data_IF_638783433936
#
_entry.id   IF_638783433936
#
_cell.length_a   1.000
_cell.length_b   1.000
_cell.length_c   1.000
_cell.angle_alpha   90.00
_cell.angle_beta   90.00
_cell.angle_gamma   90.00
#
_symmetry.space_group_name_H-M   'P 1'
#
loop_
_entity.id
_entity.type
_entity.pdbx_description
1 polymer ?
#
# COMPACT_ATOMS: atom_id res chain seq x y z
N UNK A 1 -4.19 -32.27 -7.24
CA UNK A 1 -5.24 -33.37 -7.19
C UNK A 1 -6.32 -32.74 -8.13
N UNK A 2 -6.97 -31.84 -8.44
CA UNK A 2 -8.30 -31.56 -8.75
C UNK A 2 -7.97 -32.18 -10.67
N UNK A 3 -6.74 -31.21 -10.83
CA UNK A 3 -6.38 -31.31 -12.22
C UNK A 3 -6.05 -32.25 -12.75
N UNK A 4 -5.04 -33.00 -11.87
CA UNK A 4 -5.04 -34.93 -12.23
C UNK A 4 -6.03 -35.62 -12.24
N UNK A 5 -7.61 -35.26 -11.23
CA UNK A 5 -8.52 -36.16 -11.62
C UNK A 5 -8.57 -35.57 -12.89
N UNK A 6 -9.16 -34.17 -13.32
CA UNK A 6 -9.99 -33.93 -14.39
C UNK A 6 -9.09 -34.37 -15.53
N UNK A 7 -7.16 -34.57 -15.96
CA UNK A 7 -7.20 -34.87 -16.57
C UNK A 7 -7.35 -36.62 -17.01
N UNK A 8 -7.23 -37.60 -15.63
CA UNK A 8 -7.93 -38.66 -16.07
C UNK A 8 -9.51 -38.98 -16.69
N UNK A 9 -9.72 -38.17 -16.30
CA UNK A 9 -11.49 -38.51 -16.98
C UNK A 9 -11.25 -37.89 -18.49
N UNK A 10 -10.42 -37.01 -18.74
CA UNK A 10 -10.62 -36.61 -20.09
C UNK A 10 -10.00 -37.50 -21.12
N UNK A 11 -8.54 -37.88 -20.35
CA UNK A 11 -8.08 -39.18 -20.79
C UNK A 11 -8.91 -40.22 -21.44
N UNK A 12 -9.62 -40.44 -20.44
CA UNK A 12 -10.74 -41.80 -20.63
C UNK A 12 -11.95 -41.64 -21.50
N UNK A 13 -12.26 -40.42 -21.32
CA UNK A 13 -13.04 -39.84 -22.43
C UNK A 13 -12.62 -39.58 -23.79
N UNK A 14 -11.87 -39.15 -24.31
CA UNK A 14 -11.58 -39.55 -25.39
C UNK A 14 -10.46 -40.41 -26.23
N UNK A 15 -10.19 -41.64 -25.52
CA UNK A 15 -10.14 -42.86 -25.46
C UNK A 15 -11.19 -43.45 -25.61
N UNK A 16 -12.27 -43.49 -25.21
CA UNK A 16 -13.57 -43.92 -25.27
C UNK A 16 -14.00 -43.45 -26.67
N UNK A 17 -14.07 -42.24 -26.95
CA UNK A 17 -14.78 -41.79 -27.86
C UNK A 17 -13.80 -42.27 -28.86
N UNK A 18 -12.53 -42.32 -29.61
CA UNK A 18 -11.94 -42.49 -30.61
C UNK A 18 -12.28 -44.50 -30.78
N UNK A 19 -12.08 -44.95 -29.34
CA UNK A 19 -12.40 -46.43 -29.89
C UNK A 19 -13.81 -46.77 -30.18
N UNK A 20 -14.61 -46.20 -29.61
CA UNK A 20 -16.09 -46.35 -29.76
C UNK A 20 -16.60 -45.93 -31.41
N UNK A 21 -15.96 -44.92 -32.01
CA UNK A 21 -15.61 -44.44 -33.19
C UNK A 21 -15.20 -45.65 -34.13
N UNK A 22 -14.43 -45.85 -33.95
CA UNK A 22 -13.43 -47.48 -34.67
C UNK A 22 -14.31 -48.47 -34.69
N UNK A 23 -15.19 -49.31 -33.77
CA UNK A 23 -16.28 -49.80 -34.12
C UNK A 23 -17.28 -49.36 -34.61
N UNK A 24 -17.90 -48.34 -34.64
CA UNK A 24 -18.97 -47.84 -35.22
C UNK A 24 -18.80 -47.73 -37.08
N UNK A 25 -17.38 -47.47 -37.15
CA UNK A 25 -16.92 -47.32 -38.44
C UNK A 25 -16.88 -49.13 -38.83
N UNK A 26 -15.87 -49.97 -38.39
CA UNK A 26 -16.15 -51.09 -38.56
C UNK A 26 -17.36 -52.04 -39.07
N UNK A 27 -18.37 -51.81 -37.73
CA UNK A 27 -19.54 -51.73 -37.68
C UNK A 27 -20.44 -51.85 -38.80
N UNK A 28 -20.52 -50.56 -39.11
CA UNK A 28 -21.24 -49.95 -40.79
C UNK A 28 -20.31 -50.31 -42.10
N UNK A 29 -19.46 -51.05 -41.73
CA UNK A 29 -18.61 -51.63 -43.28
C UNK A 29 -18.96 -52.39 -43.18
N UNK A 30 -19.27 -53.29 -42.20
CA UNK A 30 -19.13 -55.23 -42.29
C UNK A 30 -21.13 -54.84 -42.45
N UNK A 31 -21.76 -54.13 -42.05
CA UNK A 31 -22.78 -54.37 -42.45
C UNK A 31 -23.56 -53.91 -43.64
N UNK A 32 -22.71 -53.37 -44.36
CA UNK A 32 -23.06 -52.98 -46.10
C UNK A 32 -22.43 -53.94 -46.34
N UNK A 33 -20.96 -54.72 -46.50
CA UNK A 33 -20.91 -56.16 -46.61
C UNK A 33 -21.80 -57.29 -46.43
N UNK A 34 -22.35 -57.05 -45.36
CA UNK A 34 -23.44 -58.46 -45.32
C UNK A 34 -24.96 -58.16 -45.77
N UNK A 35 -24.95 -56.80 -46.15
CA UNK A 35 -26.52 -56.76 -46.62
C UNK A 35 -26.01 -57.40 -48.19
N UNK A 36 -24.89 -56.64 -48.89
CA UNK A 36 -25.37 -57.31 -50.57
C UNK A 36 -25.16 -59.09 -49.80
N UNK A 37 -24.39 -59.98 -49.26
CA UNK A 37 -24.32 -61.23 -49.00
C UNK A 37 -25.83 -61.46 -49.15
N UNK A 38 -26.68 -61.18 -47.88
CA UNK A 38 -28.02 -61.23 -47.70
C UNK A 38 -28.86 -61.39 -48.99
N UNK A 39 -28.29 -60.46 -50.34
CA UNK A 39 -29.40 -60.58 -51.52
C UNK A 39 -29.16 -62.00 -52.01
N UNK A 40 -27.95 -62.16 -52.19
CA UNK A 40 -27.23 -63.75 -52.79
C UNK A 40 -27.90 -64.63 -52.22
N UNK A 41 -27.82 -64.14 -50.77
CA UNK A 41 -28.66 -66.05 -49.76
C UNK A 41 -29.96 -66.33 -50.05
N UNK A 42 -31.23 -65.75 -50.56
CA UNK A 42 -31.83 -65.48 -51.01
C UNK A 42 -32.17 -65.59 -52.96
N UNK A 43 -30.99 -65.74 -53.80
CA UNK A 43 -31.09 -66.00 -55.27
C UNK A 43 -30.74 -67.43 -55.39
N UNK A 44 -31.06 -68.36 -55.53
CA UNK A 44 -30.53 -69.29 -56.03
C UNK A 44 -30.05 -69.41 -57.38
N UNK A 45 -29.85 -68.72 -58.44
CA UNK A 45 -29.29 -68.99 -59.20
C UNK A 45 -27.90 -68.41 -58.87
N UNK A 46 -27.14 -67.49 -58.29
CA UNK A 46 -25.84 -67.23 -58.13
C UNK A 46 -25.19 -68.26 -57.18
N UNK A 47 -23.88 -69.02 -56.94
CA UNK A 47 -23.15 -69.46 -56.35
C UNK A 47 -22.78 -68.39 -55.06
N UNK A 48 -23.33 -68.25 -53.99
CA UNK A 48 -22.92 -67.80 -53.29
C UNK A 48 -21.52 -67.86 -52.50
N UNK A 49 -21.03 -68.69 -52.23
CA UNK A 49 -19.09 -68.85 -52.36
C UNK A 49 -18.77 -67.94 -53.18
N UNK A 50 -19.39 -68.05 -54.15
CA UNK A 50 -18.17 -67.17 -55.49
C UNK A 50 -18.65 -65.37 -55.48
N UNK A 51 -19.20 -65.12 -54.34
CA UNK A 51 -20.05 -63.97 -54.03
C UNK A 51 -18.67 -63.43 -53.08
N UNK A 52 -18.94 -64.47 -51.86
CA UNK A 52 -18.07 -63.86 -50.90
C UNK A 52 -16.88 -63.71 -51.07
N UNK A 53 -16.33 -64.98 -52.05
CA UNK A 53 -14.36 -64.89 -52.84
C UNK A 53 -14.92 -63.57 -53.20
N UNK A 54 -15.51 -62.89 -54.33
CA UNK A 54 -15.46 -61.67 -55.22
C UNK A 54 -15.24 -60.31 -54.36
N UNK A 55 -16.34 -60.87 -52.91
CA UNK A 55 -16.26 -59.28 -51.94
C UNK A 55 -15.50 -59.18 -51.59
N UNK A 56 -14.53 -60.02 -50.89
CA UNK A 56 -13.06 -60.57 -50.55
C UNK A 56 -11.91 -60.11 -51.49
N UNK A 57 -11.75 -60.28 -52.48
CA UNK A 57 -11.15 -59.94 -53.37
C UNK A 57 -10.60 -58.72 -53.57
N UNK A 58 -12.38 -58.41 -54.00
CA UNK A 58 -12.04 -56.85 -54.10
C UNK A 58 -12.70 -56.17 -53.59
N UNK A 59 -12.63 -55.99 -52.43
CA UNK A 59 -12.32 -55.07 -51.40
C UNK A 59 -12.36 -54.14 -51.84
N UNK A 60 -12.58 -53.07 -51.16
CA UNK A 60 -12.17 -51.58 -52.23
C UNK A 60 -11.23 -50.53 -50.49
N UNK A 61 -11.45 -51.17 -49.57
CA UNK A 61 -10.41 -50.27 -48.27
C UNK A 61 -9.31 -50.87 -48.03
N UNK A 62 -9.22 -52.32 -49.13
CA UNK A 62 -8.28 -53.21 -48.56
C UNK A 62 -6.54 -52.21 -47.72
N UNK A 63 -6.53 -51.04 -48.28
CA UNK A 63 -5.27 -50.21 -47.00
C UNK A 63 -5.56 -50.12 -46.51
N UNK A 64 -6.63 -49.95 -45.36
CA UNK A 64 -6.93 -49.61 -44.50
C UNK A 64 -7.36 -50.48 -43.03
N UNK A 65 -8.27 -51.19 -43.87
CA UNK A 65 -9.28 -52.88 -42.89
C UNK A 65 -8.87 -53.86 -43.74
N UNK A 66 -8.48 -55.18 -43.43
CA UNK A 66 -8.69 -56.06 -43.79
C UNK A 66 -9.88 -57.00 -43.47
N UNK A 67 -11.01 -57.77 -45.08
CA UNK A 67 -11.77 -58.37 -44.98
C UNK A 67 -11.43 -59.75 -44.80
N UNK A 68 -11.88 -60.99 -44.19
CA UNK A 68 -11.81 -62.02 -43.88
C UNK A 68 -13.09 -62.86 -44.06
N UNK A 69 -13.04 -64.00 -44.88
CA UNK A 69 -14.08 -65.14 -44.82
C UNK A 69 -13.61 -66.36 -44.40
N UNK A 70 -14.22 -66.26 -42.99
CA UNK A 70 -14.07 -67.81 -42.33
C UNK A 70 -15.07 -68.73 -42.95
N UNK A 71 -14.44 -69.89 -42.73
CA UNK A 71 -14.88 -71.24 -42.69
C UNK A 71 -15.71 -71.70 -42.18
N UNK A 72 -16.53 -73.33 -42.38
CA UNK A 72 -17.61 -73.76 -41.43
C UNK A 72 -16.60 -74.37 -40.01
N UNK A 73 -15.26 -74.44 -40.60
CA UNK A 73 -14.52 -75.20 -39.52
C UNK A 73 -13.89 -73.74 -38.61
N UNK A 74 -14.20 -72.59 -38.45
CA UNK A 74 -13.55 -71.54 -37.79
C UNK A 74 -12.44 -71.02 -38.06
N UNK A 75 -11.86 -71.49 -39.35
CA UNK A 75 -10.77 -71.27 -40.00
C UNK A 75 -10.93 -70.29 -40.81
N UNK A 76 -10.11 -68.99 -40.97
CA UNK A 76 -9.72 -68.03 -42.00
C UNK A 76 -9.50 -68.48 -43.37
N UNK A 77 -10.55 -68.53 -44.05
CA UNK A 77 -10.21 -69.15 -45.73
C UNK A 77 -9.59 -68.25 -46.97
N UNK A 78 -9.74 -67.59 -46.28
CA UNK A 78 -9.17 -65.19 -47.20
C UNK A 78 -8.94 -64.69 -46.77
N UNK A 79 -8.33 -63.59 -47.40
CA UNK A 79 -8.25 -62.68 -47.14
C UNK A 79 -8.14 -61.10 -47.72
N UNK A 80 -8.77 -60.43 -47.82
CA UNK A 80 -8.74 -59.14 -49.34
C UNK A 80 -7.15 -58.57 -49.31
N UNK A 81 -6.16 -58.96 -48.34
CA UNK A 81 -4.69 -58.62 -48.98
C UNK A 81 -4.03 -59.76 -49.46
N UNK A 82 -4.71 -60.89 -49.56
CA UNK A 82 -4.14 -62.44 -50.34
C UNK A 82 -3.38 -62.44 -49.26
N UNK A 83 -2.59 -62.17 -47.82
CA UNK A 83 -2.07 -63.11 -46.97
C UNK A 83 -2.91 -64.44 -46.20
N UNK A 84 -2.40 -65.01 -46.22
CA UNK A 84 -2.56 -66.07 -45.23
C UNK A 84 -2.52 -66.07 -44.02
N UNK A 85 -3.17 -65.93 -43.13
CA UNK A 85 -3.17 -65.98 -41.95
C UNK A 85 -2.29 -66.84 -41.23
N UNK A 86 -1.25 -66.87 -40.16
CA UNK A 86 -0.81 -67.84 -39.74
C UNK A 86 -2.31 -68.89 -38.71
N UNK A 87 -1.85 -70.15 -38.79
CA UNK A 87 -2.80 -70.77 -38.38
C UNK A 87 -3.52 -70.85 -37.09
N UNK A 88 -2.83 -70.07 -36.42
CA UNK A 88 -3.64 -69.79 -34.40
C UNK A 88 -3.60 -68.40 -34.01
N UNK A 89 -4.45 -67.42 -34.81
CA UNK A 89 -5.16 -66.23 -34.58
C UNK A 89 -6.16 -66.64 -33.68
N UNK A 90 -5.90 -65.88 -32.55
CA UNK A 90 -7.14 -66.13 -31.75
C UNK A 90 -8.52 -65.11 -32.13
N UNK A 91 -9.43 -65.67 -32.36
CA UNK A 91 -10.54 -65.17 -32.97
C UNK A 91 -11.85 -64.96 -31.93
N UNK A 92 -11.48 -64.38 -30.76
CA UNK A 92 -12.77 -64.28 -29.77
C UNK A 92 -13.97 -63.71 -29.94
N UNK A 93 -13.64 -62.33 -31.29
CA UNK A 93 -14.82 -62.10 -31.81
C UNK A 93 -15.78 -62.87 -32.71
N UNK A 94 -15.05 -64.34 -33.12
CA UNK A 94 -15.64 -65.37 -33.95
C UNK A 94 -16.96 -65.92 -32.88
N UNK A 95 -15.80 -66.69 -31.90
CA UNK A 95 -16.82 -66.91 -30.63
C UNK A 95 -18.32 -66.43 -30.22
N UNK A 96 -17.89 -65.26 -29.98
CA UNK A 96 -19.07 -64.46 -29.33
C UNK A 96 -20.34 -64.13 -30.61
N UNK A 97 -19.40 -63.53 -31.75
CA UNK A 97 -20.65 -64.02 -32.98
C UNK A 97 -21.48 -65.32 -32.99
N UNK A 98 -20.67 -66.10 -32.94
CA UNK A 98 -21.37 -67.55 -33.07
C UNK A 98 -22.78 -67.68 -32.31
N UNK A 99 -22.38 -66.95 -31.10
CA UNK A 99 -23.09 -67.58 -29.60
C UNK A 99 -24.59 -65.81 -29.80
N UNK A 100 -23.91 -64.78 -30.01
CA UNK A 100 -24.80 -63.84 -30.18
C UNK A 100 -26.21 -63.93 -30.59
N UNK A 101 -27.05 -63.27 -30.26
CA UNK A 101 -28.16 -63.21 -31.12
C UNK A 101 -28.51 -62.17 -32.20
N UNK A 102 -27.78 -61.50 -32.04
CA UNK A 102 -27.68 -60.59 -32.94
C UNK A 102 -26.59 -60.52 -33.83
N UNK A 103 -25.68 -62.30 -34.06
CA UNK A 103 -24.92 -62.24 -34.77
C UNK A 103 -23.73 -61.63 -34.91
N UNK A 104 -23.30 -60.42 -33.77
CA UNK A 104 -22.05 -59.74 -34.07
C UNK A 104 -21.17 -60.05 -32.83
N UNK A 105 -19.50 -60.28 -32.84
CA UNK A 105 -19.10 -60.43 -32.34
C UNK A 105 -17.58 -59.38 -32.52
N UNK A 106 -17.03 -58.86 -31.28
CA UNK A 106 -16.09 -57.66 -30.69
C UNK A 106 -14.77 -57.85 -30.08
N UNK A 107 -13.89 -57.87 -31.04
CA UNK A 107 -12.37 -57.97 -30.43
C UNK A 107 -11.62 -56.75 -30.38
N UNK A 108 -10.82 -56.55 -29.10
CA UNK A 108 -9.90 -55.25 -29.34
C UNK A 108 -8.45 -56.04 -28.28
N UNK A 109 -7.46 -56.07 -29.12
CA UNK A 109 -6.58 -56.66 -28.50
C UNK A 109 -5.20 -56.30 -28.94
N UNK A 110 -4.26 -57.26 -28.82
CA UNK A 110 -2.74 -57.57 -29.57
C UNK A 110 -2.82 -58.37 -30.38
N UNK A 111 -2.20 -58.37 -31.69
CA UNK A 111 -1.76 -59.19 -32.30
C UNK A 111 -0.56 -60.30 -32.41
N UNK A 112 0.35 -61.47 -32.61
CA UNK A 112 1.43 -61.39 -32.19
C UNK A 112 2.31 -61.08 -32.58
N UNK A 113 1.88 -60.17 -33.54
CA UNK A 113 3.18 -58.78 -34.37
C UNK A 113 3.11 -57.74 -33.17
N UNK A 114 2.39 -57.81 -32.00
CA UNK A 114 2.64 -56.58 -31.19
C UNK A 114 1.44 -55.36 -31.57
N UNK A 115 0.81 -55.42 -32.50
CA UNK A 115 0.23 -54.49 -33.12
C UNK A 115 -1.02 -54.56 -32.34
N UNK A 116 -1.86 -53.44 -31.84
CA UNK A 116 -3.14 -53.39 -30.76
C UNK A 116 -3.79 -53.10 -32.57
N UNK A 117 -4.93 -54.62 -32.24
CA UNK A 117 -5.86 -54.15 -33.47
C UNK A 117 -7.33 -54.34 -33.01
N UNK A 118 -8.79 -54.09 -33.66
CA UNK A 118 -9.76 -53.95 -33.37
C UNK A 118 -10.49 -54.85 -34.72
N UNK A 119 -11.00 -55.76 -34.50
CA UNK A 119 -12.03 -56.51 -35.36
C UNK A 119 -13.65 -56.81 -34.63
N UNK A 120 -14.41 -56.74 -36.20
CA UNK A 120 -15.73 -56.96 -36.03
C UNK A 120 -16.05 -58.12 -36.65
N UNK A 121 -16.80 -59.30 -36.11
CA UNK A 121 -17.21 -60.51 -36.90
C UNK A 121 -18.65 -60.41 -36.79
N UNK A 122 -19.39 -60.65 -38.16
CA UNK A 122 -20.50 -60.98 -38.29
C UNK A 122 -20.79 -62.50 -38.92
N UNK A 123 -21.80 -63.15 -38.19
CA UNK A 123 -22.43 -65.01 -38.70
C UNK A 123 -22.83 -64.49 -39.41
N UNK A 124 -22.85 -65.46 -40.42
CA UNK A 124 -23.29 -65.48 -42.21
C UNK A 124 -23.57 -67.35 -41.85
N UNK A 125 -23.12 -68.07 -41.21
CA UNK A 125 -23.60 -69.52 -40.96
C UNK A 125 -24.78 -69.57 -41.17
N UNK A 126 -26.03 -69.09 -40.79
CA UNK A 126 -27.82 -69.09 -41.46
C UNK A 126 -27.49 -68.80 -43.17
N UNK A 127 -26.61 -68.72 -43.70
CA UNK A 127 -27.09 -68.31 -45.14
C UNK A 127 -26.39 -68.94 -46.39
N UNK A 128 -25.06 -69.71 -45.76
CA UNK A 128 -24.49 -70.92 -46.46
C UNK A 128 -23.78 -71.79 -45.81
N UNK A 129 -23.41 -72.61 -45.90
CA UNK A 129 -22.41 -74.11 -45.08
C UNK A 129 -21.09 -74.04 -45.42
N UNK A 130 -20.58 -73.84 -46.37
CA UNK A 130 -19.40 -73.24 -46.79
C UNK A 130 -18.49 -72.01 -46.05
N UNK A 131 -19.63 -70.80 -45.60
CA UNK A 131 -18.93 -70.11 -45.16
C UNK A 131 -19.55 -69.54 -43.25
N UNK A 132 -18.94 -69.65 -42.30
CA UNK A 132 -19.38 -69.30 -41.23
C UNK A 132 -19.84 -67.81 -41.05
N UNK A 133 -18.44 -67.21 -40.77
CA UNK A 133 -18.48 -65.82 -40.75
C UNK A 133 -17.64 -64.80 -41.55
N UNK A 134 -17.76 -63.46 -41.50
CA UNK A 134 -17.27 -62.32 -42.58
C UNK A 134 -16.39 -61.70 -41.28
N UNK A 135 -15.34 -61.16 -41.42
CA UNK A 135 -14.56 -60.38 -40.20
C UNK A 135 -13.75 -59.36 -40.94
N UNK A 136 -13.88 -57.79 -40.32
CA UNK A 136 -13.04 -57.03 -40.81
C UNK A 136 -12.53 -56.68 -39.94
N UNK A 137 -10.89 -56.20 -39.47
CA UNK A 137 -9.60 -55.86 -39.09
C UNK A 137 -8.93 -55.15 -38.98
N UNK A 138 -8.70 -54.18 -38.21
CA UNK A 138 -8.19 -52.22 -38.73
C UNK A 138 -7.33 -52.53 -37.51
N UNK A 139 -6.51 -52.12 -37.95
CA UNK A 139 -4.96 -51.46 -37.24
C UNK A 139 -5.04 -50.53 -36.06
N UNK A 140 -5.08 -50.36 -34.61
CA UNK A 140 -5.50 -49.13 -33.94
C UNK A 140 -4.58 -48.26 -33.98
N UNK A 141 -3.15 -48.62 -34.97
CA UNK A 141 -1.88 -47.59 -34.46
C UNK A 141 -2.22 -46.02 -34.56
N UNK A 142 -2.91 -46.00 -35.37
CA UNK A 142 -3.13 -44.39 -36.04
C UNK A 142 -4.10 -43.51 -34.76
N UNK A 143 -5.03 -44.66 -34.08
CA UNK A 143 -5.81 -44.16 -33.19
C UNK A 143 -4.89 -44.15 -31.83
N UNK A 144 -4.02 -45.51 -31.62
CA UNK A 144 -3.09 -44.49 -30.23
C UNK A 144 -2.26 -43.86 -30.13
N UNK A 145 -1.70 -43.48 -31.81
CA UNK A 145 -0.68 -42.31 -31.76
C UNK A 145 -1.74 -40.96 -31.87
N UNK A 146 -2.92 -40.91 -32.22
CA UNK A 146 -3.68 -39.77 -32.00
C UNK A 146 -4.15 -39.63 -30.91
N UNK A 147 -4.48 -40.65 -30.22
CA UNK A 147 -4.68 -40.85 -28.61
C UNK A 147 -3.31 -40.40 -27.49
N UNK A 148 -2.59 -41.31 -28.04
CA UNK A 148 -1.09 -40.48 -27.28
C UNK A 148 -0.74 -38.68 -27.47
N UNK A 149 -0.91 -38.29 -28.81
CA UNK A 149 -0.27 -37.14 -29.07
C UNK A 149 -1.64 -36.36 -28.30
N UNK A 150 -2.54 -36.49 -27.90
CA UNK A 150 -3.82 -35.36 -27.62
C UNK A 150 -3.40 -35.61 -25.80
N UNK A 151 -2.94 -36.78 -25.23
CA UNK A 151 -2.75 -36.99 -24.15
C UNK A 151 -0.80 -36.05 -23.46
N UNK A 152 -0.16 -36.16 -24.36
CA UNK A 152 1.18 -35.41 -24.29
C UNK A 152 0.81 -34.15 -24.10
N UNK A 153 -0.03 -33.20 -25.38
CA UNK A 153 -0.46 -32.19 -25.46
C UNK A 153 -0.85 -31.58 -24.51
N UNK A 154 -2.01 -31.71 -23.75
CA UNK A 154 -2.97 -32.07 -22.97
C UNK A 154 -1.75 -31.81 -21.33
N UNK A 155 -1.48 -33.06 -21.10
CA UNK A 155 -0.38 -33.38 -20.36
C UNK A 155 1.02 -31.96 -20.45
N UNK A 156 1.25 -31.69 -20.80
CA UNK A 156 2.09 -30.64 -21.48
C UNK A 156 1.76 -29.25 -20.80
N UNK A 157 0.18 -28.91 -21.50
CA UNK A 157 -0.17 -27.40 -20.67
C UNK A 157 -0.79 -27.56 -19.00
N UNK A 158 -1.26 -28.39 -19.26
CA UNK A 158 -1.02 -28.63 -17.36
C UNK A 158 -0.15 -28.61 -16.94
N UNK A 159 1.10 -28.71 -17.28
CA UNK A 159 2.08 -28.41 -16.14
C UNK A 159 2.60 -26.91 -16.62
N UNK A 160 2.17 -26.51 -18.25
CA UNK A 160 2.37 -25.02 -18.56
C UNK A 160 1.77 -24.05 -17.33
N UNK A 161 0.61 -24.26 -16.89
CA UNK A 161 -0.58 -23.82 -15.79
C UNK A 161 0.29 -23.81 -14.66
N UNK A 162 0.92 -24.59 -14.11
CA UNK A 162 1.18 -25.29 -12.91
C UNK A 162 2.43 -24.37 -12.58
N UNK A 163 3.58 -23.93 -13.65
CA UNK A 163 4.51 -23.19 -13.56
C UNK A 163 4.21 -21.88 -13.18
N UNK A 164 3.27 -21.30 -14.27
CA UNK A 164 2.60 -20.17 -14.18
C UNK A 164 2.07 -19.67 -13.30
N UNK A 165 1.11 -20.53 -12.39
CA UNK A 165 0.64 -20.17 -11.21
C UNK A 165 1.48 -20.23 -9.78
N UNK A 166 2.61 -21.22 -9.93
CA UNK A 166 3.83 -20.72 -9.21
C UNK A 166 4.57 -19.60 -9.10
N UNK A 167 4.82 -19.39 -10.29
CA UNK A 167 5.49 -18.22 -10.81
C UNK A 167 4.84 -16.83 -10.31
N UNK A 168 3.55 -16.78 -10.37
CA UNK A 168 2.92 -15.50 -10.20
C UNK A 168 2.72 -15.69 -8.85
N UNK A 169 2.44 -16.68 -8.26
CA UNK A 169 2.32 -16.92 -6.18
C UNK A 169 3.56 -16.53 -5.91
N UNK A 170 4.96 -16.67 -6.43
CA UNK A 170 6.23 -16.34 -5.67
C UNK A 170 5.94 -14.79 -6.06
N UNK A 171 5.62 -14.52 -7.25
CA UNK A 171 5.80 -12.75 -7.74
C UNK A 171 4.94 -12.32 -6.38
N UNK A 172 3.71 -12.78 -6.46
CA UNK A 172 2.33 -11.86 -5.26
C UNK A 172 3.23 -12.25 -3.99
N UNK A 173 3.84 -12.76 -3.55
CA UNK A 173 4.12 -12.92 -1.94
C UNK A 173 5.33 -12.10 -1.98
N UNK A 174 6.41 -12.10 -2.92
CA UNK A 174 7.56 -11.07 -2.88
C UNK A 174 7.17 -9.29 -3.21
N UNK A 175 6.26 -9.07 -4.37
CA UNK A 175 5.79 -7.39 -4.19
C UNK A 175 4.76 -7.34 -4.00
N UNK A 176 3.77 -7.79 -2.69
CA UNK A 176 2.61 -7.51 -2.12
C UNK A 176 2.94 -8.10 -0.81
N UNK A 177 2.95 -9.40 -0.59
CA UNK A 177 2.73 -9.94 0.87
C UNK A 177 3.63 -9.59 2.10
N UNK A 178 5.45 -9.66 1.46
CA UNK A 178 6.35 -9.45 2.50
C UNK A 178 6.25 -7.63 2.70
N UNK A 179 6.16 -6.96 1.83
CA UNK A 179 6.31 -5.80 2.37
C UNK A 179 5.13 -5.18 2.91
N UNK A 180 3.51 -5.57 2.75
CA UNK A 180 2.66 -5.17 3.60
C UNK A 180 2.82 -5.81 4.81
N UNK A 181 3.50 -7.17 5.19
CA UNK A 181 4.26 -7.78 6.36
C UNK A 181 5.29 -6.93 7.32
N UNK A 182 6.11 -6.11 6.41
CA UNK A 182 7.40 -5.19 6.93
C UNK A 182 6.13 -3.93 7.55
N UNK A 183 5.61 -3.11 6.62
CA UNK A 183 4.71 -2.39 6.71
C UNK A 183 4.26 -2.60 8.07
N UNK A 184 3.28 -3.14 8.51
CA UNK A 184 2.73 -3.98 9.38
C UNK A 184 3.52 -4.06 10.76
N UNK A 185 4.97 -4.42 11.07
CA UNK A 185 5.69 -4.96 11.82
C UNK A 185 6.27 -3.35 12.37
N UNK A 186 6.38 -2.49 11.19
CA UNK A 186 7.34 -1.45 11.38
C UNK A 186 6.39 -0.01 12.17
N UNK A 187 5.17 -0.22 11.71
CA UNK A 187 4.06 0.36 12.38
C UNK A 187 3.73 -0.29 13.65
N UNK A 188 3.89 -1.50 14.24
CA UNK A 188 3.28 -1.75 15.69
C UNK A 188 4.89 -0.91 16.46
N UNK A 189 6.03 -0.48 15.69
CA UNK A 189 7.07 -0.01 16.40
C UNK A 189 6.60 1.51 16.57
N UNK A 190 5.91 2.68 15.56
CA UNK A 190 5.71 3.47 15.95
C UNK A 190 4.71 3.46 16.74
N UNK A 191 4.01 2.76 17.17
CA UNK A 191 2.78 2.70 18.11
C UNK A 191 3.48 2.69 19.45
N UNK A 192 4.65 1.80 20.11
CA UNK A 192 5.80 1.93 20.57
C UNK A 192 6.55 2.89 20.87
N UNK A 193 6.49 4.27 20.24
CA UNK A 193 7.08 5.17 20.31
C UNK A 193 8.50 5.27 19.71
N UNK A 194 8.75 4.23 18.60
CA UNK A 194 10.36 3.60 18.18
C UNK A 194 9.70 4.33 16.83
N UNK A 195 10.19 5.78 16.71
CA UNK A 195 10.29 6.61 15.41
C UNK A 195 11.76 6.50 14.57
N UNK A 196 12.66 5.89 14.73
CA UNK A 196 13.94 5.71 14.31
C UNK A 196 13.69 4.68 12.88
N UNK A 197 13.04 3.86 12.72
CA UNK A 197 12.92 3.04 11.72
C UNK A 197 12.62 3.56 10.92
N UNK A 198 12.97 3.22 9.83
CA UNK A 198 12.70 3.10 7.97
C UNK A 198 11.76 2.33 7.47
N UNK A 199 10.74 2.08 6.56
CA UNK A 199 10.84 0.51 5.57
C UNK A 199 11.38 1.73 4.56
N UNK A 200 12.51 0.11 4.24
CA UNK A 200 13.43 0.20 2.93
C UNK A 200 12.58 -0.69 2.06
N UNK A 201 12.05 0.13 0.87
CA UNK A 201 11.54 -0.34 -0.37
C UNK A 201 11.76 0.62 -1.23
N UNK A 202 12.24 -0.02 -2.30
CA UNK A 202 12.42 0.59 -3.83
C UNK A 202 11.63 0.21 -4.73
N UNK A 203 10.69 0.35 -5.22
CA UNK A 203 9.97 0.19 -5.99
C UNK A 203 8.84 1.23 -6.37
N UNK A 204 8.43 1.78 -7.42
CA UNK A 204 7.87 2.82 -7.71
C UNK A 204 6.28 2.51 -8.71
N UNK A 205 5.92 1.37 -7.30
CA UNK A 205 3.93 1.04 -7.02
C UNK A 205 3.97 1.93 -5.96
N UNK A 206 2.17 1.24 -5.80
CA UNK A 206 1.57 1.79 -4.91
C UNK A 206 1.57 1.63 -3.81
N UNK A 207 2.67 0.07 -3.55
CA UNK A 207 3.52 0.01 -2.32
C UNK A 207 4.42 0.81 -2.05
N UNK A 208 4.86 1.48 -2.74
CA UNK A 208 6.55 2.70 -2.88
C UNK A 208 6.41 3.53 -1.94
N UNK A 209 5.31 3.95 -3.18
CA UNK A 209 4.28 5.18 -2.28
C UNK A 209 3.82 4.97 -1.18
N UNK A 210 3.20 3.76 -0.38
CA UNK A 210 2.85 3.88 0.86
C UNK A 210 3.81 3.59 1.56
N UNK A 211 5.17 3.09 1.57
CA UNK A 211 6.06 3.35 2.38
C UNK A 211 7.03 4.13 2.55
N UNK A 212 7.09 5.72 1.66
CA UNK A 212 7.11 6.67 1.65
C UNK A 212 6.31 7.78 2.13
N UNK A 213 4.92 7.85 2.58
CA UNK A 213 4.06 8.26 2.63
C UNK A 213 4.41 7.71 4.60
N UNK A 214 4.36 6.56 4.67
CA UNK A 214 4.47 5.93 6.58
C UNK A 214 5.75 6.48 6.67
N UNK A 215 7.16 6.78 5.90
CA UNK A 215 8.44 7.35 6.01
C UNK A 215 8.23 9.00 6.79
N UNK A 216 7.70 9.73 6.04
CA UNK A 216 7.48 11.10 6.17
C UNK A 216 6.53 10.88 7.61
N UNK A 217 5.47 9.95 7.67
CA UNK A 217 4.94 10.00 8.83
C UNK A 217 5.49 9.91 10.40
N UNK A 218 6.64 8.95 10.05
CA UNK A 218 7.46 8.68 10.86
C UNK A 218 8.36 9.53 11.44
N UNK A 219 8.99 10.46 10.36
CA UNK A 219 9.44 11.79 10.67
C UNK A 219 9.16 13.20 11.13
N UNK A 220 7.45 12.74 10.72
CA UNK A 220 6.51 13.98 11.61
C UNK A 220 6.82 13.60 12.88
N UNK A 221 6.46 12.63 13.64
CA UNK A 221 6.20 12.19 14.75
C UNK A 221 7.51 11.96 14.87
N UNK A 222 8.51 11.65 14.86
CA UNK A 222 9.65 11.79 15.43
C UNK A 222 10.19 13.52 15.77
N UNK A 223 9.60 13.76 14.98
CA UNK A 223 10.17 15.80 14.82
C UNK A 223 8.94 15.98 16.42
N UNK A 224 8.26 15.79 16.05
CA UNK A 224 6.82 15.76 17.34
C UNK A 224 7.63 15.19 18.72
N UNK A 225 7.45 14.26 18.88
CA UNK A 225 7.79 13.87 20.03
C UNK A 225 9.55 14.32 20.73
N UNK A 226 10.60 14.68 19.66
CA UNK A 226 11.86 15.80 20.18
C UNK A 226 11.47 16.94 20.42
N UNK A 227 10.33 17.61 20.18
CA UNK A 227 9.94 18.78 20.08
C UNK A 227 9.67 18.95 21.86
N UNK A 228 8.64 17.82 22.14
CA UNK A 228 7.62 17.22 23.22
C UNK A 228 8.40 16.89 24.39
N UNK A 229 9.71 16.33 24.12
CA UNK A 229 10.89 16.04 25.18
C UNK A 229 11.77 17.47 24.98
N UNK A 230 11.68 18.13 24.27
CA UNK A 230 13.09 19.92 24.58
C UNK A 230 11.95 20.57 25.87
N UNK A 231 10.35 20.41 25.01
CA UNK A 231 9.47 21.23 25.56
C UNK A 231 9.23 20.66 27.45
N UNK A 232 9.38 20.11 27.39
CA UNK A 232 9.43 19.11 29.07
C UNK A 232 10.75 19.30 30.08
N UNK A 233 11.56 19.34 29.15
CA UNK A 233 13.38 19.61 29.67
C UNK A 233 13.23 20.98 30.11
N UNK A 234 13.20 21.75 28.83
CA UNK A 234 13.22 23.12 29.00
C UNK A 234 12.10 24.08 30.22
N UNK A 235 11.62 23.51 30.27
CA UNK A 235 10.07 23.49 31.27
C UNK A 235 10.82 23.40 32.78
N UNK A 236 11.03 22.17 33.26
CA UNK A 236 11.53 22.05 34.37
C UNK A 236 12.98 22.80 34.58
N UNK A 237 13.81 23.04 33.71
CA UNK A 237 14.55 23.77 33.89
C UNK A 237 14.17 25.19 34.47
N UNK A 238 13.69 25.68 33.83
CA UNK A 238 13.59 27.22 33.62
C UNK A 238 12.23 27.39 34.86
N UNK A 239 11.57 26.25 35.53
CA UNK A 239 11.02 25.99 36.62
C UNK A 239 11.33 25.75 38.01
N UNK A 240 12.57 25.44 38.03
CA UNK A 240 13.70 24.87 39.00
C UNK A 240 14.82 25.84 39.46
N UNK A 241 14.79 27.12 38.50
CA UNK A 241 15.87 28.04 38.65
C UNK A 241 15.65 29.02 39.74
N UNK A 242 14.27 29.53 39.65
CA UNK A 242 13.19 30.02 40.22
C UNK A 242 12.95 29.80 42.09
N UNK A 243 13.02 28.57 41.72
CA UNK A 243 11.96 27.64 42.67
C UNK A 243 13.43 27.47 43.82
N UNK A 244 14.51 27.42 43.18
CA UNK A 244 16.05 26.91 44.35
C UNK A 244 16.08 28.60 44.79
N UNK A 245 16.10 29.63 43.72
CA UNK A 245 16.34 30.42 44.57
C UNK A 245 15.43 31.40 45.53
N UNK A 246 14.10 30.99 45.46
CA UNK A 246 13.12 31.52 46.49
C UNK A 246 13.55 30.71 47.74
N UNK A 247 13.78 28.89 47.60
CA UNK A 247 13.90 28.24 48.51
C UNK A 247 15.33 28.69 49.31
N UNK A 248 16.21 29.35 48.83
CA UNK A 248 17.83 29.34 48.71
C UNK A 248 17.74 30.69 50.13
N UNK A 249 16.79 31.68 49.49
CA UNK A 249 16.44 33.05 50.17
C UNK A 249 15.66 33.02 51.68
N UNK A 250 14.37 31.98 51.68
CA UNK A 250 13.45 31.64 52.68
C UNK A 250 14.42 31.10 53.45
N UNK A 251 15.45 30.14 53.37
CA UNK A 251 16.38 29.51 54.15
C UNK A 251 17.68 30.79 54.73
N UNK A 252 17.99 31.67 54.28
CA UNK A 252 18.87 32.32 54.57
C UNK A 252 18.28 33.99 55.06
N UNK A 253 16.85 34.45 55.30
CA UNK A 253 15.94 35.14 55.99
C UNK A 253 15.35 34.37 57.45
N UNK A 254 15.49 32.96 57.20
CA UNK A 254 15.20 32.37 58.58
C UNK A 254 16.41 32.37 59.40
N UNK A 255 17.17 32.46 59.62
CA UNK A 255 18.45 32.54 60.16
C UNK A 255 19.40 33.96 60.42
N UNK A 256 19.14 34.66 59.08
CA UNK A 256 19.75 36.08 59.36
C UNK A 256 18.93 36.85 59.90
N UNK A 257 19.45 38.08 60.83
CA UNK A 257 18.58 38.98 61.38
C UNK A 257 19.51 40.51 61.01
N UNK A 258 19.93 40.66 59.76
CA UNK A 258 20.40 42.18 59.24
C UNK A 258 18.83 42.18 58.37
N UNK A 259 17.96 43.46 58.40
CA UNK A 259 17.34 44.28 58.12
C UNK A 259 17.08 44.32 56.83
N UNK A 260 18.64 44.38 56.06
CA UNK A 260 19.17 44.90 54.58
C UNK A 260 19.06 43.58 53.86
N UNK A 261 19.54 42.38 54.54
CA UNK A 261 19.47 40.99 53.83
C UNK A 261 18.22 40.75 53.83
N UNK A 262 16.95 40.34 55.35
CA UNK A 262 15.88 40.66 55.00
C UNK A 262 15.09 41.32 54.18
N UNK A 263 15.24 42.28 53.55
CA UNK A 263 14.49 43.32 52.83
C UNK A 263 14.66 42.45 51.61
N UNK A 264 16.14 42.44 51.14
CA UNK A 264 16.86 41.79 49.72
C UNK A 264 15.92 40.44 49.42
N UNK A 265 16.27 39.57 51.12
CA UNK A 265 15.73 38.49 50.50
C UNK A 265 14.01 38.13 50.26
N UNK A 266 13.12 38.72 50.65
CA UNK A 266 11.60 39.31 50.55
C UNK A 266 11.58 39.41 48.98
N UNK A 267 12.26 41.23 48.62
CA UNK A 267 12.50 40.92 46.91
C UNK A 267 12.41 40.20 46.48
N UNK A 268 13.36 39.65 46.66
CA UNK A 268 14.00 38.55 45.25
C UNK A 268 12.72 37.38 45.32
N UNK A 269 12.22 36.88 46.86
CA UNK A 269 11.30 35.84 46.88
C UNK A 269 10.37 36.35 46.12
N UNK A 270 9.48 37.88 46.38
CA UNK A 270 8.09 38.06 45.31
C UNK A 270 8.57 38.04 44.12
N UNK A 271 10.01 39.04 43.50
CA UNK A 271 9.98 38.82 42.30
C UNK A 271 10.32 37.72 41.72
N UNK A 272 10.54 36.56 42.06
CA UNK A 272 11.14 34.82 41.51
C UNK A 272 9.44 34.43 41.55
N UNK A 273 8.54 34.50 42.36
CA UNK A 273 7.14 34.37 42.39
C UNK A 273 6.67 35.00 41.18
N UNK A 274 6.24 36.34 41.01
CA UNK A 274 5.42 36.77 39.91
C UNK A 274 6.07 36.64 38.72
N UNK A 275 7.77 35.96 38.30
CA UNK A 275 8.09 35.88 37.40
C UNK A 275 7.04 34.31 37.34
N UNK A 276 7.22 33.50 38.05
CA UNK A 276 6.97 32.28 38.21
C UNK A 276 5.17 32.51 37.43
N UNK A 277 4.37 32.91 37.72
CA UNK A 277 3.10 32.91 37.90
C UNK A 277 3.17 33.26 36.33
N UNK A 278 3.69 34.56 35.66
CA UNK A 278 3.57 34.93 34.29
C UNK A 278 4.24 33.86 33.37
N UNK A 279 5.67 32.75 33.82
CA UNK A 279 5.49 31.78 33.04
C UNK A 279 4.28 30.73 32.78
N UNK A 280 3.67 30.34 34.14
CA UNK A 280 2.73 29.27 33.84
C UNK A 280 1.62 29.63 33.26
N UNK A 281 1.19 31.17 33.24
CA UNK A 281 0.02 31.80 32.10
C UNK A 281 0.49 31.47 30.60
N UNK A 282 1.93 31.77 30.58
CA UNK A 282 2.63 31.72 28.87
C UNK A 282 2.39 30.39 29.03
N UNK A 283 2.54 29.05 29.87
CA UNK A 283 2.55 27.60 29.65
C UNK A 283 1.19 27.59 29.01
N UNK A 284 0.33 28.04 29.77
CA UNK A 284 -1.71 27.57 29.96
C UNK A 284 -1.99 28.59 28.61
N UNK A 285 -1.53 29.42 28.38
CA UNK A 285 -1.89 30.43 27.20
C UNK A 285 -1.14 29.33 25.59
N UNK A 286 0.03 29.04 26.08
CA UNK A 286 0.57 28.08 24.76
C UNK A 286 -0.11 26.65 24.65
N UNK A 287 -0.32 25.73 26.02
CA UNK A 287 -1.13 24.64 25.87
C UNK A 287 -2.57 25.00 25.01
N UNK A 288 -3.46 26.26 25.31
CA UNK A 288 -4.65 26.33 24.74
C UNK A 288 -4.64 26.55 23.29
N UNK A 289 -3.28 27.46 22.57
CA UNK A 289 -2.98 27.43 21.28
C UNK A 289 -3.08 26.10 20.86
N UNK A 290 -1.83 24.65 21.25
CA UNK A 290 -1.82 23.70 20.54
C UNK A 290 -2.73 22.91 20.49
N UNK A 291 -3.58 22.86 21.39
CA UNK A 291 -4.88 22.19 21.54
C UNK A 291 -6.45 22.59 20.69
N UNK A 292 -6.28 23.80 20.01
CA UNK A 292 -7.20 24.52 19.28
C UNK A 292 -8.11 25.02 20.08
N UNK A 293 -8.39 25.19 21.32
CA UNK A 293 -9.14 25.75 21.94
C UNK A 293 -8.88 27.20 22.50
N UNK A 294 -7.94 27.46 21.83
CA UNK A 294 -7.70 29.13 22.40
C UNK A 294 -8.66 29.89 20.68
N UNK A 295 -9.71 30.78 21.73
CA UNK A 295 -10.76 31.94 21.54
C UNK A 295 -10.26 33.26 21.84
N UNK A 296 -10.28 33.91 20.64
CA UNK A 296 -10.08 35.27 20.47
C UNK A 296 -11.63 35.96 21.41
N UNK A 297 -11.14 37.06 22.25
CA UNK A 297 -12.24 38.03 22.50
C UNK A 297 -12.42 39.03 21.60
N UNK A 298 -13.24 38.97 20.33
CA UNK A 298 -12.31 39.98 19.69
C UNK A 298 -13.91 41.28 19.77
N UNK A 299 -12.86 42.10 20.30
CA UNK A 299 -13.73 43.45 19.75
C UNK A 299 -13.27 44.81 19.25
N UNK A 300 -13.87 45.99 18.98
CA UNK A 300 -13.39 47.21 18.67
C UNK A 300 -11.99 47.69 19.37
N UNK A 301 -10.11 47.54 18.73
CA UNK A 301 -9.78 48.36 19.92
C UNK A 301 -9.05 49.11 19.14
N UNK A 302 -8.35 50.28 20.00
CA UNK A 302 -7.16 51.04 19.62
C UNK A 302 -5.81 50.18 19.77
N UNK A 303 -5.22 50.68 19.03
CA UNK A 303 -4.17 49.55 18.92
C UNK A 303 -2.95 50.59 19.57
N UNK A 304 -3.00 51.96 19.39
CA UNK A 304 -2.11 52.97 19.82
C UNK A 304 -2.36 52.82 21.47
N UNK A 305 -3.61 52.71 21.92
CA UNK A 305 -3.73 52.99 23.25
C UNK A 305 -3.14 51.48 24.25
N UNK A 306 -3.09 50.17 23.21
CA UNK A 306 -2.83 49.43 24.10
C UNK A 306 -0.82 48.79 23.73
N UNK A 307 -0.95 49.60 22.56
CA UNK A 307 0.79 49.80 22.57
C UNK A 307 1.77 51.09 23.67
N UNK A 308 0.96 52.06 23.70
CA UNK A 308 1.30 52.83 24.64
C UNK A 308 1.28 52.61 26.10
N UNK A 309 0.23 51.92 26.21
CA UNK A 309 0.32 50.92 27.60
C UNK A 309 1.30 50.16 27.82
N UNK A 310 1.73 49.30 27.17
CA UNK A 310 2.85 48.47 26.70
C UNK A 310 4.35 49.08 27.09
N UNK A 311 4.12 50.06 25.86
CA UNK A 311 5.88 50.97 26.20
C UNK A 311 5.68 51.54 27.09
N UNK A 312 4.73 52.36 27.78
CA UNK A 312 4.62 53.14 29.54
C UNK A 312 5.01 52.16 30.33
N UNK A 313 4.65 50.55 30.73
CA UNK A 313 4.90 50.06 31.56
C UNK A 313 6.42 49.45 31.48
N UNK A 314 7.33 49.49 30.41
CA UNK A 314 8.60 48.98 29.96
C UNK A 314 9.59 50.60 29.93
N UNK A 315 8.95 51.52 29.94
CA UNK A 315 9.66 52.84 30.25
C UNK A 315 10.57 52.64 31.03
N UNK A 316 10.11 52.89 32.40
CA UNK A 316 11.13 53.03 33.57
C UNK A 316 11.48 51.83 33.88
N UNK A 317 11.60 50.13 33.15
CA UNK A 317 12.45 49.82 32.73
C UNK A 317 13.90 50.11 31.93
N UNK A 318 13.55 49.62 31.03
CA UNK A 318 14.61 50.58 30.26
C UNK A 318 15.03 52.26 31.08
N UNK A 319 15.19 52.94 31.49
CA UNK A 319 15.56 53.67 32.23
C UNK A 319 16.28 53.12 32.94
N UNK A 320 16.00 51.91 34.28
CA UNK A 320 16.89 51.52 35.13
C UNK A 320 18.16 50.43 34.46
N UNK A 321 17.99 50.16 33.21
CA UNK A 321 18.55 49.37 32.37
C UNK A 321 20.16 49.95 31.48
N UNK A 322 19.57 51.44 31.82
CA UNK A 322 20.37 52.51 30.96
C UNK A 322 20.37 52.02 29.83
N UNK A 323 19.01 52.14 29.19
CA UNK A 323 18.33 52.05 27.50
C UNK A 323 17.65 53.51 27.30
N UNK A 324 17.79 53.92 26.39
CA UNK A 324 16.63 54.99 25.40
C UNK A 324 15.90 54.79 24.65
N UNK A 325 14.83 54.49 25.35
CA UNK A 325 13.80 54.19 24.89
C UNK A 325 12.58 55.23 24.38
N UNK A 326 12.69 55.26 22.60
CA UNK A 326 11.56 56.29 22.04
C UNK A 326 10.30 55.70 21.46
N UNK A 327 9.37 56.36 21.08
CA UNK A 327 8.05 56.07 20.46
C UNK A 327 8.11 57.07 19.97
N UNK A 328 7.33 56.44 18.62
CA UNK A 328 6.79 57.25 17.69
C UNK A 328 5.43 57.25 17.43
N UNK A 329 4.21 58.00 17.10
CA UNK A 329 2.95 58.02 16.74
C UNK A 329 2.35 58.54 16.01
N UNK A 330 1.32 58.31 14.97
CA UNK A 330 0.63 58.93 14.39
C UNK A 330 -0.39 59.53 15.49
N UNK A 331 -1.02 60.59 15.36
CA UNK A 331 -2.37 61.37 15.61
C UNK A 331 -3.47 60.34 15.75
N UNK A 332 -3.92 59.44 15.06
CA UNK A 332 -4.64 58.41 14.60
C UNK A 332 -4.06 57.40 14.06
N UNK A 333 -4.43 55.59 14.24
CA UNK A 333 -4.62 54.34 13.19
C UNK A 333 -6.40 54.34 13.18
N UNK A 334 -6.57 53.62 12.28
CA UNK A 334 -7.78 52.72 12.33
C UNK A 334 -8.10 52.07 13.21
N UNK A 335 -9.34 51.79 13.31
CA UNK A 335 -9.68 50.82 14.73
C UNK A 335 -9.87 49.62 14.30
N UNK A 336 -9.16 48.75 14.73
CA UNK A 336 -9.30 47.30 14.33
C UNK A 336 -10.23 46.48 15.50
N UNK A 337 -10.68 45.46 14.55
CA UNK A 337 -11.09 44.38 15.59
C UNK A 337 -10.65 43.62 15.96
N UNK A 338 -10.51 42.71 17.27
CA UNK A 338 -9.20 42.23 17.44
C UNK A 338 -9.51 41.92 19.22
N UNK A 339 -8.49 41.08 20.16
CA UNK A 339 -8.33 40.66 20.89
C UNK A 339 -7.44 41.83 22.08
N UNK A 340 -7.84 42.81 22.57
CA UNK A 340 -7.13 44.21 23.30
C UNK A 340 -5.76 43.08 23.68
N UNK A 341 -6.56 42.29 24.75
CA UNK A 341 -5.48 42.00 25.58
C UNK A 341 -4.40 40.76 25.29
N UNK A 342 -4.33 40.10 24.54
CA UNK A 342 -3.81 39.44 23.81
C UNK A 342 -3.15 40.05 22.85
N UNK A 343 -3.54 41.63 22.14
CA UNK A 343 -2.73 42.36 20.97
C UNK A 343 -1.51 42.94 22.13
N UNK A 344 -1.85 43.63 23.45
CA UNK A 344 -1.31 43.96 24.26
C UNK A 344 0.29 43.02 24.91
N UNK A 345 -0.29 41.37 25.05
CA UNK A 345 0.18 40.78 25.06
C UNK A 345 1.86 40.68 24.28
N UNK A 346 1.10 40.64 22.94
CA UNK A 346 2.37 40.81 22.12
C UNK A 346 3.11 41.79 22.08
N UNK A 347 2.61 42.79 22.18
CA UNK A 347 3.61 44.23 22.01
C UNK A 347 4.59 43.90 23.47
N UNK A 348 4.10 43.76 24.68
CA UNK A 348 4.92 43.22 26.02
C UNK A 348 5.89 42.20 25.64
N UNK A 349 5.39 41.15 24.97
CA UNK A 349 6.50 40.13 24.62
C UNK A 349 7.58 41.11 23.81
N UNK A 350 7.47 42.26 22.36
CA UNK A 350 8.43 42.47 21.90
C UNK A 350 9.22 43.79 22.55
N UNK A 351 8.41 44.41 23.24
CA UNK A 351 9.47 45.45 23.84
C UNK A 351 10.43 44.46 25.11
N UNK A 352 9.80 44.04 26.38
CA UNK A 352 10.70 43.58 26.38
C UNK A 352 12.16 42.76 25.96
N UNK A 353 11.37 41.99 24.69
CA UNK A 353 12.87 41.10 24.08
C UNK A 353 13.69 42.83 23.76
N UNK A 354 13.00 43.40 23.41
CA UNK A 354 13.98 44.65 22.84
C UNK A 354 14.81 44.98 23.95
N UNK A 355 13.89 45.65 25.08
CA UNK A 355 15.28 45.64 26.04
C UNK A 355 16.38 44.74 26.69
N UNK A 356 15.57 43.58 26.90
CA UNK A 356 16.33 42.64 27.37
C UNK A 356 17.82 42.57 26.72
N UNK A 357 17.47 42.05 25.23
CA UNK A 357 19.27 41.61 24.56
C UNK A 357 19.25 43.22 24.01
N UNK A 358 19.40 44.36 24.23
CA UNK A 358 20.34 45.49 24.32
C UNK A 358 20.98 45.35 25.24
N UNK A 359 22.61 46.33 24.95
CA UNK A 359 23.51 46.90 25.83
C UNK A 359 22.97 47.60 26.79
N UNK A 360 23.38 47.97 27.85
CA UNK A 360 23.89 49.36 28.45
C UNK A 360 24.25 51.07 27.45
N UNK A 361 23.35 51.58 27.68
CA UNK A 361 23.59 52.74 26.56
C UNK A 361 22.79 52.87 25.34
N UNK A 362 22.26 51.68 25.00
CA UNK A 362 21.74 50.95 23.72
C UNK A 362 20.25 51.85 23.46
N UNK A 363 19.52 51.91 22.79
CA UNK A 363 18.65 52.14 22.18
C UNK A 363 17.10 51.47 21.64
N UNK A 364 16.47 51.51 21.75
CA UNK A 364 15.18 50.98 21.52
C UNK A 364 13.98 51.91 21.20
N UNK A 365 14.12 51.91 19.85
CA UNK A 365 12.74 52.25 18.73
C UNK A 365 11.66 51.86 18.56
N UNK A 366 10.19 52.57 18.66
CA UNK A 366 8.70 51.93 18.79
C UNK A 366 8.32 53.13 17.70
N UNK A 367 8.00 52.62 16.85
CA UNK A 367 7.31 53.20 15.63
C UNK A 367 6.19 52.47 15.43
N UNK A 368 4.76 53.52 15.58
CA UNK A 368 3.53 53.43 14.65
C UNK A 368 3.11 53.90 13.53
N UNK A 369 2.76 53.53 12.76
CA UNK A 369 2.15 53.50 11.68
C UNK A 369 1.12 52.95 10.18
N UNK A 370 0.38 53.22 9.52
CA UNK A 370 0.13 52.84 8.59
C UNK A 370 0.70 52.48 7.22
N UNK A 371 0.52 51.06 7.04
CA UNK A 371 1.18 50.84 5.76
C UNK A 371 0.70 50.74 4.31
N UNK A 372 1.36 51.17 2.96
CA UNK A 372 0.67 51.43 1.92
C UNK A 372 -0.88 50.39 1.53
N UNK A 373 -0.78 49.85 1.72
CA UNK A 373 -1.82 48.85 1.62
C UNK A 373 -3.31 48.90 2.83
N UNK A 374 -3.05 49.99 4.17
CA UNK A 374 -3.75 50.35 5.00
C UNK A 374 -3.62 49.29 5.99
N UNK A 375 -3.04 48.39 6.49
CA UNK A 375 -2.50 47.82 7.45
C UNK A 375 -2.29 48.43 8.51
N UNK A 376 -2.40 48.25 9.41
CA UNK A 376 -1.27 48.43 11.06
C UNK A 376 -0.23 47.93 10.86
N UNK A 377 0.89 49.11 10.80
CA UNK A 377 2.38 48.60 10.96
C UNK A 377 2.52 49.05 12.68
N UNK A 378 3.27 48.18 13.11
CA UNK A 378 4.00 48.26 14.24
C UNK A 378 5.48 48.15 14.42
N UNK A 379 6.60 49.19 14.44
CA UNK A 379 8.25 48.29 14.54
C UNK A 379 8.71 48.58 15.81
N UNK A 380 9.21 47.66 15.98
CA UNK A 380 9.70 47.89 17.57
C UNK A 380 11.51 47.43 17.13
N UNK A 381 12.62 48.54 17.36
CA UNK A 381 13.82 48.14 16.64
C UNK A 381 15.02 48.42 17.77
N UNK A 382 15.56 47.57 18.03
CA UNK A 382 16.63 47.65 19.17
C UNK A 382 17.88 47.55 18.18
N UNK A 383 19.25 48.25 19.11
CA UNK A 383 20.60 48.45 18.79
C UNK A 383 21.27 47.20 19.33
N UNK A 384 21.05 46.14 19.97
CA UNK A 384 21.47 44.72 21.01
C UNK A 384 22.33 43.84 20.37
N UNK A 385 22.07 43.06 20.61
CA UNK A 385 23.38 41.83 20.26
C UNK A 385 23.46 41.14 19.07
N UNK A 386 21.80 41.36 18.65
CA UNK A 386 21.12 40.77 17.00
C UNK A 386 21.02 39.15 16.89
N UNK A 387 20.72 38.72 16.25
CA UNK A 387 20.38 37.39 15.64
C UNK A 387 21.73 36.84 14.93
N UNK A 388 22.32 35.43 14.85
CA UNK A 388 22.86 34.85 13.77
C UNK A 388 21.87 34.56 12.87
N UNK A 389 22.33 34.58 11.64
CA UNK A 389 21.77 34.22 10.42
C UNK A 389 20.97 32.78 10.46
N UNK A 390 21.89 31.73 11.35
CA UNK A 390 20.93 30.26 11.16
C UNK A 390 20.06 30.28 12.27
N UNK A 391 20.45 31.35 13.10
CA UNK A 391 18.98 31.13 14.20
C UNK A 391 18.17 32.07 14.05
N UNK A 392 17.91 32.69 12.43
CA UNK A 392 16.49 33.03 12.73
C UNK A 392 15.45 32.43 12.06
N UNK A 393 15.95 31.63 11.01
CA UNK A 393 14.75 30.98 11.10
C UNK A 393 14.11 30.20 12.13
N UNK A 394 14.57 29.89 12.99
CA UNK A 394 14.11 28.84 14.34
C UNK A 394 13.90 30.42 15.45
N UNK A 395 13.98 31.11 15.49
CA UNK A 395 13.86 32.20 16.70
C UNK A 395 12.39 32.06 17.00
N UNK A 396 11.36 32.04 15.89
CA UNK A 396 10.10 31.99 16.13
C UNK A 396 9.60 30.41 16.59
N UNK A 397 10.22 29.12 16.62
CA UNK A 397 10.50 27.90 16.78
C UNK A 397 10.20 27.89 18.41
N UNK A 398 9.26 27.85 19.25
CA UNK A 398 8.72 27.32 20.06
C UNK A 398 9.83 26.24 21.63
N UNK A 399 10.09 27.46 22.14
CA UNK A 399 11.33 26.99 23.30
C UNK A 399 12.67 26.87 22.51
N UNK A 400 12.88 27.66 21.62
CA UNK A 400 14.01 27.89 20.79
C UNK A 400 14.88 29.41 21.28
N UNK A 401 16.00 29.17 21.76
CA UNK A 401 17.04 30.40 22.22
C UNK A 401 17.86 30.23 22.00
N UNK A 402 18.40 31.77 20.59
CA UNK A 402 19.68 31.85 20.32
C UNK A 402 20.92 31.89 21.23
N UNK A 403 20.70 32.55 22.38
CA UNK A 403 21.38 32.75 23.45
C UNK A 403 20.64 32.36 24.72
N UNK A 404 21.24 31.37 25.33
CA UNK A 404 21.21 30.73 26.61
C UNK A 404 21.54 31.62 27.80
N UNK A 405 22.71 32.34 27.90
CA UNK A 405 22.51 33.35 28.60
C UNK A 405 21.70 34.26 29.39
N UNK A 406 20.89 34.55 28.64
CA UNK A 406 20.00 35.58 28.84
C UNK A 406 18.91 34.89 29.55
N UNK A 407 18.12 35.25 30.49
CA UNK A 407 16.77 34.54 30.96
C UNK A 407 15.85 34.73 30.27
N UNK A 408 14.52 33.47 30.25
CA UNK A 408 13.28 33.34 29.72
C UNK A 408 12.39 32.28 29.37
N UNK A 409 11.49 31.89 28.74
CA UNK A 409 10.75 30.64 28.56
C UNK A 409 11.16 30.32 27.00
N UNK A 410 11.50 31.15 25.96
CA UNK A 410 11.53 30.95 24.27
C UNK A 410 10.32 30.67 24.19
N UNK A 411 9.38 30.92 25.10
CA UNK A 411 8.18 30.48 24.64
C UNK A 411 7.27 32.19 23.68
N UNK A 412 7.85 33.53 24.32
CA UNK A 412 6.97 34.53 23.97
C UNK A 412 6.76 35.13 22.76
N UNK A 413 7.67 34.73 21.91
CA UNK A 413 7.98 35.49 20.61
C UNK A 413 6.90 34.49 19.49
N UNK A 414 7.03 32.93 19.96
CA UNK A 414 6.31 32.17 19.22
C UNK A 414 4.70 32.43 19.69
N UNK A 415 4.48 32.74 21.20
CA UNK A 415 2.78 33.04 21.48
C UNK A 415 2.26 34.36 20.70
N UNK A 416 3.97 35.52 20.73
CA UNK A 416 3.44 36.24 19.49
C UNK A 416 2.91 36.19 18.44
N UNK A 417 3.79 35.79 18.01
CA UNK A 417 3.27 35.34 16.16
C UNK A 417 2.13 34.74 15.91
N UNK A 418 2.16 33.73 16.70
CA UNK A 418 0.51 32.69 16.83
C UNK A 418 -0.37 34.02 17.31
N UNK A 419 -0.48 34.93 17.96
CA UNK A 419 -1.79 35.83 18.01
C UNK A 419 -1.95 36.31 17.07
N UNK A 420 -0.42 37.41 16.37
CA UNK A 420 -0.90 38.00 15.06
C UNK A 420 -1.53 37.09 14.03
N UNK A 421 -0.82 35.93 14.17
CA UNK A 421 -2.01 35.01 13.08
C UNK A 421 -2.91 35.23 12.74
N UNK A 422 -3.42 34.93 14.50
CA UNK A 422 -4.70 34.58 14.59
C UNK A 422 -5.72 35.62 14.17
N UNK A 423 -5.31 37.22 14.37
CA UNK A 423 -5.18 38.27 14.04
C UNK A 423 -5.27 38.39 11.93
N UNK A 424 -5.10 37.83 11.95
CA UNK A 424 -4.68 37.91 10.63
C UNK A 424 -3.51 38.61 9.61
N UNK A 425 -2.57 38.98 10.66
CA UNK A 425 -1.51 39.72 10.64
C UNK A 425 -0.32 38.92 10.20
N UNK A 426 0.70 39.86 10.57
CA UNK A 426 1.86 39.13 10.21
C UNK A 426 2.92 39.89 10.95
N UNK A 427 4.22 38.89 11.65
CA UNK A 427 5.15 39.32 12.47
C UNK A 427 6.59 39.13 11.62
N UNK A 428 7.38 40.07 11.59
CA UNK A 428 8.36 39.42 10.87
C UNK A 428 9.84 40.11 11.61
N UNK A 429 10.86 39.17 11.24
CA UNK A 429 12.11 39.95 11.98
C UNK A 429 13.34 39.79 10.76
N UNK A 430 13.67 41.20 11.30
CA UNK A 430 15.06 41.36 10.63
C UNK A 430 16.17 41.80 11.62
N UNK A 431 17.61 40.78 11.46
CA UNK A 431 18.59 41.32 12.47
C UNK A 431 19.73 40.52 11.81
N UNK A 432 20.75 41.24 12.45
CA UNK A 432 22.38 41.02 12.35
C UNK A 432 22.90 41.05 13.64
N UNK A 433 23.66 39.99 13.65
CA UNK A 433 24.77 39.88 14.54
C UNK A 433 25.41 41.12 15.07
N UNK A 434 25.37 41.41 16.72
CA UNK A 434 26.38 42.66 16.63
C UNK A 434 25.86 44.29 16.23
N UNK A 435 24.34 44.35 15.46
CA UNK A 435 23.75 45.19 14.70
C UNK A 435 22.48 45.78 15.42
N UNK A 436 21.63 44.67 15.75
CA UNK A 436 20.77 44.41 16.50
C UNK A 436 19.29 43.97 15.85
N UNK A 437 17.91 44.04 16.38
CA UNK A 437 17.21 43.51 16.07
C UNK A 437 15.74 44.46 15.51
N UNK A 438 14.92 44.01 14.17
CA UNK A 438 13.83 44.85 13.91
C UNK A 438 12.91 44.06 13.88
N UNK A 439 11.67 43.74 14.64
CA UNK A 439 10.20 43.41 14.70
C UNK A 439 9.54 43.52 14.16
N UNK A 440 9.02 43.85 13.06
CA UNK A 440 7.53 44.53 12.34
C UNK A 440 6.49 43.50 12.41
N UNK A 441 5.56 44.45 13.10
CA UNK A 441 3.86 43.89 13.20
C UNK A 441 3.28 44.19 12.43
N UNK A 442 2.31 43.65 11.22
CA UNK A 442 1.47 43.48 10.55
C UNK A 442 0.15 43.71 10.96
N UNK A 443 -1.28 44.47 11.07
CA UNK A 443 -2.34 43.41 11.89
C UNK A 443 -3.19 44.23 10.41
N UNK A 444 -4.03 43.56 9.63
CA UNK A 444 -4.77 44.38 9.16
C UNK A 444 -6.05 44.79 9.35
N UNK A 445 -6.81 45.66 9.07
CA UNK A 445 -8.12 46.96 9.51
C UNK A 445 -9.15 45.30 9.02
N UNK A 446 -9.48 44.66 10.37
CA UNK A 446 -10.73 43.45 9.97
C UNK A 446 -11.95 44.66 10.14
N UNK A 447 -12.78 44.83 9.12
CA UNK A 447 -14.22 44.97 9.18
C UNK A 447 -14.98 43.96 9.97
N UNK A 448 -16.18 43.74 10.94
CA UNK A 448 -16.45 43.00 11.27
C UNK A 448 -17.65 42.51 10.68
N UNK A 449 -17.03 40.72 10.29
CA UNK A 449 -18.29 39.79 9.42
C UNK A 449 -19.91 40.29 9.72
N UNK A 450 -20.66 40.52 8.57
CA UNK A 450 -21.76 40.75 8.90
C UNK A 450 -22.48 39.51 9.08
N UNK A 451 -22.69 39.01 10.08
CA UNK A 451 -23.24 37.64 10.74
C UNK A 451 -24.69 37.69 10.38
#
# INVERSE_FOLDING_TARGET
>A
MIMMVLEMILIYVVQNYYYNSAKQYLTSKLNAVTSVLSLYADDGTVNFSSEVRNMVENFSEKDRMELMAINSKGKISMTSSGFSPDAAVYMSDYEEAMKAENKYGYYVGKQDSGERIMAVTYSISSMNSEYSAVRVVVSLAEVDSAVTGFIVIFTATCIGILLLLAFTGFYFIGSIVKPVQQISEIAAKFAKGDFSVRIKHDSDDEIGDLCTAINHMADELSNADAMKNEFISSVSHELRTPLTAIRGWAETIRTERDPVIFKKGIRVITNETERLSQMVEELLDFSRMQSGHFTLQQSAMDVLAELGEAALIYAERAKIEDITMTYEEPEMLPVVYGDKNRIRQVFINIIDNAIKYSNRGGTVKIVAGTSPEGDIRVTVEDNGCGIRKSDLPKIKTKFYKANHTKKGSGIGLAVADEIIQMHGGTLTLESEEGKGTKVTITIPPQKPEDK
#
